data_IF_943924251394
#
_entry.id   IF_943924251394
#
_cell.length_a   1.000
_cell.length_b   1.000
_cell.length_c   1.000
_cell.angle_alpha   90.00
_cell.angle_beta   90.00
_cell.angle_gamma   90.00
#
_symmetry.space_group_name_H-M   'P 1'
#
loop_
_entity.id
_entity.type
_entity.pdbx_description
1 polymer ?
#
# COMPACT_ATOMS: atom_id res chain seq x y z
N UNK A 1 12.62 1.75 4.52
CA UNK A 1 11.12 2.09 4.53
C UNK A 1 11.05 0.85 3.40
N UNK A 2 9.76 0.02 3.46
CA UNK A 2 9.43 -0.63 2.60
C UNK A 2 8.74 -0.19 1.44
N UNK A 3 9.67 -0.30 0.37
CA UNK A 3 9.39 0.86 -0.97
C UNK A 3 8.53 -0.38 -1.49
N UNK A 4 7.03 0.06 -1.61
CA UNK A 4 6.78 -0.38 -2.58
C UNK A 4 7.42 -0.75 -3.83
N UNK A 5 7.84 -2.21 -4.43
CA UNK A 5 9.23 -1.97 -5.75
C UNK A 5 8.50 -1.04 -6.48
N UNK A 6 7.18 -1.02 -6.50
CA UNK A 6 6.32 0.07 -7.78
C UNK A 6 7.05 1.93 -7.43
N UNK A 7 7.77 2.39 -7.60
CA UNK A 7 8.16 3.97 -7.93
C UNK A 7 6.84 4.34 -8.72
N UNK A 8 5.67 5.47 -8.34
CA UNK A 8 5.71 6.12 -9.15
C UNK A 8 6.16 7.60 -9.14
N UNK A 9 6.75 7.62 -10.42
CA UNK A 9 7.96 9.43 -10.45
C UNK A 9 6.95 10.37 -10.74
N UNK A 10 6.60 10.37 -11.89
CA UNK A 10 5.67 11.78 -12.56
C UNK A 10 4.50 10.83 -12.69
N UNK A 11 3.24 11.43 -11.99
CA UNK A 11 1.78 10.61 -11.61
C UNK A 11 0.87 12.00 -11.70
N UNK A 12 -0.27 11.56 -11.98
CA UNK A 12 -1.67 11.98 -11.38
C UNK A 12 -1.89 11.18 -10.52
N UNK A 13 -2.39 12.19 -9.57
CA UNK A 13 -2.89 11.52 -8.22
C UNK A 13 -4.23 12.12 -7.69
N UNK A 14 -5.01 11.71 -7.32
CA UNK A 14 -6.14 12.23 -6.20
C UNK A 14 -6.46 11.30 -5.03
N UNK A 15 -6.50 12.15 -3.85
CA UNK A 15 -7.11 11.43 -2.49
C UNK A 15 -8.05 11.98 -2.34
N UNK A 16 -9.15 11.57 -1.28
CA UNK A 16 -10.42 12.03 -0.59
C UNK A 16 -10.11 11.28 0.49
N UNK A 17 -10.99 12.18 1.80
CA UNK A 17 -11.53 11.81 3.24
C UNK A 17 -12.75 10.51 2.67
N UNK A 18 -13.75 10.36 1.83
CA UNK A 18 -14.73 9.96 1.27
C UNK A 18 -14.09 9.11 0.08
N UNK A 19 -15.04 7.85 -0.28
CA UNK A 19 -14.70 7.02 -1.92
C UNK A 19 -14.57 7.88 -2.42
N UNK A 20 -13.72 7.86 -3.45
CA UNK A 20 -13.65 8.54 -5.01
C UNK A 20 -14.86 8.04 -5.62
N UNK A 21 -15.78 8.69 -6.79
CA UNK A 21 -16.24 8.69 -7.36
C UNK A 21 -16.05 8.00 -8.90
N UNK A 22 -16.46 7.44 -9.91
CA UNK A 22 -16.32 6.80 -10.83
C UNK A 22 -15.86 7.93 -11.60
N UNK A 23 -16.24 9.20 -11.83
CA UNK A 23 -15.58 10.39 -12.73
C UNK A 23 -14.31 10.97 -12.65
N UNK A 24 -14.08 10.72 -10.60
CA UNK A 24 -13.04 11.41 -10.25
C UNK A 24 -11.91 9.99 -10.94
N UNK A 25 -12.05 8.97 -10.36
CA UNK A 25 -11.48 7.83 -11.17
C UNK A 25 -11.29 7.95 -12.78
N UNK A 26 -12.16 7.89 -13.61
CA UNK A 26 -11.84 8.43 -15.00
C UNK A 26 -10.74 9.68 -15.28
N UNK A 27 -11.52 10.73 -15.13
CA UNK A 27 -10.29 11.25 -15.31
C UNK A 27 -9.29 11.84 -14.69
N UNK A 28 -8.64 11.09 -13.44
CA UNK A 28 -7.30 10.78 -12.93
C UNK A 28 -6.72 9.97 -12.74
N UNK A 29 -7.43 8.36 -13.18
CA UNK A 29 -6.61 7.33 -13.49
C UNK A 29 -7.62 6.80 -15.08
N UNK A 30 -7.76 7.44 -15.72
CA UNK A 30 -8.33 6.52 -17.01
C UNK A 30 -7.83 5.00 -16.82
N UNK A 31 -6.72 4.39 -16.93
CA UNK A 31 -5.67 3.49 -17.08
C UNK A 31 -6.48 2.17 -16.70
N UNK A 32 -7.64 2.15 -15.50
CA UNK A 32 -7.93 1.53 -14.47
C UNK A 32 -9.79 1.19 -15.67
N UNK A 33 -9.56 1.82 -16.46
CA UNK A 33 -11.34 2.15 -17.07
C UNK A 33 -11.06 0.88 -18.42
N UNK A 34 -9.53 1.09 -19.22
CA UNK A 34 -9.21 -0.01 -19.98
C UNK A 34 -9.56 -1.01 -20.55
N UNK A 35 -10.58 -1.39 -21.46
CA UNK A 35 -10.88 -2.65 -21.77
C UNK A 35 -9.70 -3.83 -22.00
N UNK A 36 -8.86 -3.28 -22.82
CA UNK A 36 -7.83 -4.28 -23.33
C UNK A 36 -6.43 -3.92 -23.17
N UNK A 37 -5.59 -4.83 -23.35
CA UNK A 37 -4.29 -4.37 -22.83
C UNK A 37 -3.59 -3.91 -24.40
N UNK A 38 -2.67 -2.88 -24.12
CA UNK A 38 -1.81 -1.99 -25.13
C UNK A 38 -1.23 -2.75 -26.52
N UNK A 39 -1.92 -2.31 -27.68
CA UNK A 39 -1.39 -2.96 -28.62
C UNK A 39 0.53 -3.53 -29.12
N UNK A 40 1.20 -3.18 -28.01
CA UNK A 40 2.51 -3.44 -27.94
C UNK A 40 2.42 -4.62 -27.68
N UNK A 41 1.88 -5.34 -26.74
CA UNK A 41 1.60 -6.65 -26.02
C UNK A 41 1.18 -7.92 -27.04
N UNK A 42 2.06 -8.53 -26.74
CA UNK A 42 1.73 -10.14 -27.43
C UNK A 42 0.52 -10.96 -26.77
N UNK A 43 0.16 -11.50 -27.58
CA UNK A 43 -0.96 -12.79 -27.05
C UNK A 43 -1.25 -13.49 -25.87
N UNK A 44 0.06 -13.69 -25.76
CA UNK A 44 0.60 -14.05 -24.32
C UNK A 44 1.01 -13.61 -23.35
N UNK A 45 0.30 -11.98 -23.05
CA UNK A 45 0.11 -10.84 -22.35
C UNK A 45 -1.41 -11.58 -21.87
N UNK A 46 -1.77 -11.62 -21.02
CA UNK A 46 -3.48 -11.85 -20.06
C UNK A 46 -3.37 -10.54 -19.66
N UNK A 47 -4.38 -9.59 -20.53
CA UNK A 47 -5.40 -8.71 -19.46
C UNK A 47 -5.13 -8.67 -18.16
N UNK A 48 -5.88 -8.00 -17.34
CA UNK A 48 -6.79 -8.10 -16.05
C UNK A 48 -7.87 -7.34 -16.27
N UNK A 49 -8.79 -7.00 -15.75
CA UNK A 49 -9.26 -5.75 -15.95
C UNK A 49 -9.81 -4.94 -14.60
N UNK A 50 -9.04 -4.36 -14.18
CA UNK A 50 -8.85 -3.62 -12.58
C UNK A 50 -10.37 -2.98 -12.05
N UNK A 51 -11.15 -2.47 -13.84
CA UNK A 51 -12.66 -1.82 -13.15
C UNK A 51 -13.18 -3.31 -12.65
N UNK A 52 -13.49 -3.95 -13.06
CA UNK A 52 -14.10 -5.47 -12.81
C UNK A 52 -13.88 -6.66 -11.77
N UNK A 53 -12.13 -5.86 -10.69
CA UNK A 53 -11.80 -6.47 -9.71
C UNK A 53 -12.39 -5.48 -8.97
N UNK A 54 -11.83 -4.15 -9.41
CA UNK A 54 -12.44 -3.26 -8.45
C UNK A 54 -13.99 -3.36 -7.97
N UNK A 55 -15.24 -3.30 -8.87
CA UNK A 55 -16.30 -3.43 -8.68
C UNK A 55 -16.13 -5.13 -7.50
N UNK A 56 -15.91 -5.86 -7.91
CA UNK A 56 -15.98 -6.88 -6.87
C UNK A 56 -15.19 -6.58 -5.35
N UNK A 57 -14.23 -6.13 -5.43
CA UNK A 57 -14.00 -5.45 -4.62
C UNK A 57 -15.15 -4.62 -3.63
N UNK A 58 -15.62 -3.75 -4.37
CA UNK A 58 -16.27 -2.66 -3.81
C UNK A 58 -18.18 -3.75 -3.13
N UNK A 59 -18.05 -4.59 -3.92
CA UNK A 59 -19.09 -5.63 -3.06
C UNK A 59 -18.73 -6.20 -1.76
N UNK A 60 -17.68 -6.44 -1.39
CA UNK A 60 -17.18 -6.27 -0.41
C UNK A 60 -16.40 -5.69 0.80
N UNK A 61 -17.60 -4.30 0.20
CA UNK A 61 -17.39 -3.04 1.12
C UNK A 61 -15.88 -2.28 1.19
N UNK A 62 -15.39 -2.57 -0.12
CA UNK A 62 -13.97 -1.69 0.16
C UNK A 62 -13.97 -0.95 -1.53
N UNK A 63 -13.76 0.81 -0.67
CA UNK A 63 -13.65 1.46 -1.75
C UNK A 63 -12.41 2.84 -1.84
N UNK A 64 -12.27 3.23 -3.24
CA UNK A 64 -11.10 3.64 -3.14
C UNK A 64 -11.35 4.97 -2.26
N UNK A 65 -10.08 5.63 -2.12
CA UNK A 65 -9.88 6.60 -1.72
C UNK A 65 -8.46 7.27 -1.81
N UNK A 66 -7.76 6.84 -2.67
CA UNK A 66 -5.99 7.26 -2.90
C UNK A 66 -6.55 6.50 -4.58
N UNK A 67 -5.92 7.69 -5.57
CA UNK A 67 -5.66 6.56 -6.90
C UNK A 67 -4.76 7.55 -7.81
N UNK A 68 -3.67 6.84 -8.53
CA UNK A 68 -2.75 7.47 -9.15
C UNK A 68 -2.45 6.62 -10.28
N UNK A 69 -2.10 7.35 -11.19
CA UNK A 69 -1.46 6.42 -12.52
C UNK A 69 0.42 7.24 -12.99
N UNK A 70 0.90 6.70 -13.68
CA UNK A 70 1.99 7.31 -13.96
C UNK A 70 1.68 8.33 -15.47
N UNK A 71 2.60 9.22 -15.35
CA UNK A 71 2.40 10.05 -16.92
C UNK A 71 3.06 9.53 -17.43
N UNK A 72 2.83 9.39 -18.96
CA UNK A 72 3.19 8.85 -20.45
C UNK A 72 3.92 10.59 -21.18
N UNK A 73 4.69 10.06 -21.91
CA UNK A 73 4.70 11.11 -22.90
C UNK A 73 4.14 10.94 -24.30
N UNK A 74 4.06 9.45 -24.51
CA UNK A 74 2.59 8.89 -25.19
C UNK A 74 1.75 8.64 -25.05
N UNK A 75 0.80 9.54 -25.48
CA UNK A 75 -0.97 9.70 -25.26
C UNK A 75 -0.93 8.16 -25.95
N UNK A 76 -0.63 7.39 -26.76
CA UNK A 76 -1.28 5.71 -26.59
C UNK A 76 -1.39 5.02 -25.53
N UNK A 77 -0.26 5.40 -24.22
CA UNK A 77 -0.37 4.69 -23.53
C UNK A 77 -0.75 5.14 -22.46
N UNK A 78 -1.67 6.06 -22.62
CA UNK A 78 -2.59 6.74 -21.34
C UNK A 78 -3.40 5.87 -20.51
N UNK A 79 -4.33 5.00 -21.74
CA UNK A 79 -5.07 3.99 -20.82
C UNK A 79 -4.47 2.91 -20.43
N UNK A 80 -3.52 2.84 -20.83
CA UNK A 80 -2.74 1.00 -20.29
C UNK A 80 -1.43 1.61 -19.01
N UNK A 81 -1.46 2.69 -18.67
CA UNK A 81 -0.12 2.89 -18.29
C UNK A 81 -0.17 2.61 -16.58
N UNK A 82 0.46 2.09 -15.56
CA UNK A 82 0.82 1.49 -14.74
C UNK A 82 0.06 2.61 -13.65
N UNK A 83 -1.16 2.05 -12.68
CA UNK A 83 -1.83 2.87 -12.20
C UNK A 83 -1.90 2.15 -10.25
N UNK A 84 -1.97 2.69 -9.39
CA UNK A 84 -2.54 1.91 -8.02
C UNK A 84 -3.84 3.08 -7.29
N UNK A 85 -4.46 1.71 -6.90
CA UNK A 85 -5.57 2.42 -6.11
C UNK A 85 -4.87 1.95 -4.49
N UNK A 86 -5.85 2.82 -3.33
CA UNK A 86 -5.51 2.31 -2.24
C UNK A 86 -7.01 2.29 -2.23
N UNK A 87 -7.51 0.87 -0.87
CA UNK A 87 -8.91 1.28 -1.13
C UNK A 87 -9.20 0.32 0.61
N UNK A 88 -10.69 1.16 1.21
CA UNK A 88 -10.62 0.92 2.70
C UNK A 88 -11.95 0.65 2.78
N UNK A 89 -12.41 0.10 3.78
CA UNK A 89 -13.78 -0.32 3.95
C UNK A 89 -14.45 0.96 4.04
N UNK A 90 -16.17 1.53 3.79
CA UNK A 90 -16.63 2.53 3.96
C UNK A 90 -17.20 2.82 5.34
N UNK A 91 -17.48 1.83 6.25
CA UNK A 91 -17.80 1.90 7.84
C UNK A 91 -16.88 2.02 8.26
N UNK A 92 -15.66 2.16 8.36
CA UNK A 92 -14.04 2.22 9.25
C UNK A 92 -13.13 3.51 8.78
N UNK A 93 -13.68 4.46 8.03
CA UNK A 93 -13.22 5.51 7.86
C UNK A 93 -12.36 6.66 8.95
N UNK A 94 -13.37 6.43 9.81
CA UNK A 94 -12.93 7.23 10.93
C UNK A 94 -12.04 7.02 12.25
N UNK A 95 -11.53 5.16 11.53
CA UNK A 95 -10.80 4.71 12.79
C UNK A 95 -9.11 5.07 12.82
N UNK A 96 -8.73 5.20 13.89
CA UNK A 96 -7.38 5.81 14.20
C UNK A 96 -6.34 5.09 13.30
N UNK A 97 -6.61 3.75 12.87
CA UNK A 97 -6.27 3.09 12.29
C UNK A 97 -7.12 2.21 11.21
N UNK A 98 -7.24 1.48 10.14
CA UNK A 98 -7.59 1.18 9.41
C UNK A 98 -7.06 0.28 8.49
N UNK A 99 -8.04 -1.04 7.86
CA UNK A 99 -7.29 -1.94 7.24
C UNK A 99 -7.52 -1.50 5.48
N UNK A 100 -6.31 -1.56 4.62
CA UNK A 100 -6.11 -1.07 3.54
C UNK A 100 -5.98 -2.07 2.55
N UNK A 101 -6.39 -2.12 1.39
CA UNK A 101 -5.72 -2.69 0.15
C UNK A 101 -4.90 -1.88 -0.69
N UNK A 102 -3.53 -1.94 -1.25
CA UNK A 102 -2.71 -1.33 -2.27
C UNK A 102 -3.20 -2.31 -2.88
N UNK A 103 -3.82 -2.12 -4.53
CA UNK A 103 -4.06 -2.57 -5.64
C UNK A 103 -3.13 -2.11 -6.84
N UNK A 104 -1.98 -2.76 -7.39
CA UNK A 104 -1.09 -2.15 -8.12
C UNK A 104 -1.67 -3.16 -9.86
N UNK A 105 -1.60 -2.68 -11.04
CA UNK A 105 -1.70 -3.12 -12.00
C UNK A 105 -1.04 -2.20 -13.27
N UNK A 106 -1.08 -3.09 -14.31
CA UNK A 106 -0.47 -2.11 -15.74
C UNK A 106 -1.53 -2.80 -16.47
N UNK A 107 -1.63 -2.23 -17.85
CA UNK A 107 -1.76 -2.98 -19.04
C UNK A 107 -1.28 -2.68 -20.15
N UNK A 108 0.07 -2.09 -20.25
CA UNK A 108 1.19 -1.90 -21.17
C UNK A 108 2.26 -2.96 -20.62
N UNK A 109 2.34 -3.99 -19.66
CA UNK A 109 2.99 -5.18 -18.81
C UNK A 109 4.40 -3.92 -18.56
N UNK A 110 4.22 -2.91 -18.03
CA UNK A 110 5.54 -1.89 -17.35
C UNK A 110 5.39 -2.58 -16.02
N UNK A 111 4.36 -2.80 -15.42
CA UNK A 111 4.09 -3.91 -13.61
C UNK A 111 3.49 -5.14 -14.05
N UNK A 112 3.54 -6.51 -13.25
CA UNK A 112 2.47 -7.17 -12.60
C UNK A 112 1.42 -6.46 -11.64
N UNK A 113 0.30 -7.31 -12.11
CA UNK A 113 -0.56 -7.30 -11.16
C UNK A 113 -0.34 -7.30 -9.38
N UNK A 114 -0.42 -6.62 -8.91
CA UNK A 114 -0.03 -6.75 -6.90
C UNK A 114 -1.33 -6.49 -6.16
N UNK A 115 -1.44 -6.88 -5.69
CA UNK A 115 -2.73 -6.63 -3.99
C UNK A 115 -2.03 -6.76 -3.50
N UNK A 116 -1.83 -5.40 -1.78
CA UNK A 116 -0.82 -5.48 -0.60
C UNK A 116 -1.48 -5.30 0.15
N UNK A 117 -1.69 -6.45 1.52
CA UNK A 117 -2.54 -5.58 2.62
C UNK A 117 -2.03 -4.81 3.54
N UNK A 118 -2.68 -3.68 3.71
CA UNK A 118 -1.76 -2.53 4.83
C UNK A 118 -2.84 -2.12 5.38
N UNK A 119 -2.24 -1.08 6.45
CA UNK A 119 -3.20 -0.68 7.33
C UNK A 119 -2.76 1.02 7.49
N UNK A 120 -3.85 2.19 6.84
CA UNK A 120 -3.70 2.87 7.07
C UNK A 120 -3.61 3.60 8.27
N UNK A 121 -2.95 4.09 8.72
CA UNK A 121 -3.21 5.23 9.94
C UNK A 121 -3.51 7.11 9.60
N UNK A 122 -4.73 7.14 9.86
CA UNK A 122 -5.45 8.62 9.67
C UNK A 122 -4.44 9.91 10.35
N UNK A 123 -3.60 9.70 11.54
CA UNK A 123 -2.72 10.49 11.85
C UNK A 123 -1.83 10.70 10.87
N UNK A 124 -0.88 10.02 10.64
CA UNK A 124 0.42 10.25 9.65
C UNK A 124 -0.22 10.68 7.97
N UNK A 125 -1.19 10.41 7.56
CA UNK A 125 -1.98 10.58 6.18
C UNK A 125 -0.73 9.34 5.17
N UNK A 126 -0.26 8.57 5.81
CA UNK A 126 0.48 7.58 5.57
C UNK A 126 -0.27 5.81 5.90
N UNK A 127 -0.13 4.98 5.15
CA UNK A 127 0.15 3.80 5.08
C UNK A 127 1.34 2.96 5.83
N UNK A 128 1.19 2.29 7.14
CA UNK A 128 1.80 0.76 6.71
C UNK A 128 1.53 -0.43 5.73
N UNK A 129 2.52 -0.35 4.99
CA UNK A 129 2.37 -1.35 4.20
C UNK A 129 2.89 -2.66 4.59
N UNK A 130 2.19 -3.75 4.39
CA UNK A 130 2.57 -5.17 5.08
C UNK A 130 3.51 -5.96 3.92
N UNK A 131 4.65 -5.17 3.25
CA UNK A 131 5.27 -5.95 2.31
C UNK A 131 6.28 -6.75 2.01
N UNK A 132 6.27 -7.25 1.49
CA UNK A 132 7.24 -8.76 1.13
C UNK A 132 7.45 -9.74 2.11
N UNK A 133 6.30 -10.65 3.06
CA UNK A 133 6.15 -11.63 4.11
C UNK A 133 4.74 -12.17 3.79
N UNK A 134 3.77 -10.83 4.30
CA UNK A 134 2.52 -11.53 4.76
C UNK A 134 1.12 -10.91 3.72
N UNK A 135 0.68 -12.03 3.45
CA UNK A 135 -0.84 -11.93 2.67
C UNK A 135 -0.47 -11.04 1.17
N UNK A 136 0.70 -10.67 0.54
CA UNK A 136 1.31 -9.86 -0.91
C UNK A 136 0.72 -10.90 -1.58
N UNK A 137 0.02 -10.66 -2.61
CA UNK A 137 -0.43 -11.44 -3.44
C UNK A 137 0.44 -10.49 -4.94
N UNK A 138 0.71 -11.29 -5.80
CA UNK A 138 1.58 -10.91 -7.01
C UNK A 138 1.20 -11.83 -8.09
N UNK A 139 0.65 -11.25 -9.02
CA UNK A 139 0.55 -12.30 -10.34
C UNK A 139 0.81 -11.44 -11.31
N UNK A 140 1.50 -12.30 -12.63
CA UNK A 140 1.95 -11.99 -13.45
C UNK A 140 1.04 -12.23 -14.48
N UNK A 141 1.15 -11.33 -15.61
CA UNK A 141 0.25 -11.12 -17.00
C UNK A 141 0.44 -12.64 -17.98
N UNK A 142 0.78 -13.54 -17.39
CA UNK A 142 0.33 -14.57 -18.19
C UNK A 142 0.24 -16.31 -17.36
N UNK A 143 -0.74 -17.02 -18.00
CA UNK A 143 -1.02 -18.48 -17.82
C UNK A 143 -2.43 -18.14 -17.65
N UNK A 144 -2.87 -18.91 -16.41
CA UNK A 144 -4.20 -18.58 -15.66
C UNK A 144 -4.09 -17.78 -14.66
N UNK A 145 -4.43 -16.47 -14.80
CA UNK A 145 -4.26 -15.04 -14.30
C UNK A 145 -6.02 -15.27 -13.65
N UNK A 146 -7.29 -15.44 -13.64
CA UNK A 146 -8.62 -15.01 -13.17
C UNK A 146 -8.65 -15.76 -12.07
N UNK A 147 -7.97 -17.17 -11.60
CA UNK A 147 -8.03 -17.78 -10.91
C UNK A 147 -7.31 -17.13 -9.39
N UNK A 148 -6.10 -16.84 -9.70
CA UNK A 148 -4.82 -16.72 -9.02
C UNK A 148 -5.36 -15.35 -8.17
N UNK A 149 -5.92 -14.60 -9.43
CA UNK A 149 -6.63 -13.16 -8.95
C UNK A 149 -7.77 -12.92 -7.92
N UNK A 150 -8.56 -13.74 -7.85
CA UNK A 150 -9.81 -14.15 -7.42
C UNK A 150 -9.08 -15.09 -5.77
N UNK A 151 -8.15 -16.19 -5.89
CA UNK A 151 -7.57 -16.54 -4.45
C UNK A 151 -7.18 -15.76 -3.66
N UNK A 152 -6.49 -14.90 -4.68
CA UNK A 152 -5.38 -13.47 -3.73
C UNK A 152 -6.24 -12.89 -3.41
N UNK A 153 -7.08 -12.11 -3.79
CA UNK A 153 -8.49 -11.21 -3.53
C UNK A 153 -8.89 -11.73 -1.73
N UNK A 154 -9.35 -13.21 -1.71
CA UNK A 154 -9.49 -13.85 -0.25
C UNK A 154 -8.02 -13.81 0.53
N UNK A 155 -7.13 -14.35 -0.22
CA UNK A 155 -6.14 -14.11 0.90
C UNK A 155 -5.66 -12.97 1.78
N UNK A 156 -6.05 -11.85 0.71
CA UNK A 156 -5.77 -10.41 1.36
C UNK A 156 -6.73 -10.26 2.19
N UNK A 157 -7.95 -10.20 1.93
CA UNK A 157 -9.10 -10.14 3.10
C UNK A 157 -8.90 -10.69 4.66
N UNK A 158 -8.51 -12.29 4.29
CA UNK A 158 -7.91 -12.97 5.28
C UNK A 158 -6.71 -12.35 6.99
N UNK A 159 -5.93 -12.08 5.80
CA UNK A 159 -4.53 -11.60 6.34
C UNK A 159 -4.83 -10.40 6.72
N UNK A 160 -5.72 -9.50 7.45
CA UNK A 160 -6.26 -7.93 7.93
C UNK A 160 -6.64 -8.64 9.41
N UNK A 161 -7.29 -9.84 9.60
CA UNK A 161 -7.46 -10.34 11.09
C UNK A 161 -5.79 -10.05 11.55
N UNK A 162 -4.69 -11.52 10.96
CA UNK A 162 -3.48 -11.78 11.71
C UNK A 162 -3.02 -10.24 11.82
N UNK A 163 -2.94 -9.26 11.23
CA UNK A 163 -2.34 -8.25 10.56
C UNK A 163 -2.65 -7.17 12.19
N UNK A 164 -4.16 -6.95 12.26
CA UNK A 164 -5.11 -6.84 13.73
C UNK A 164 -4.46 -7.33 14.79
N UNK A 165 -4.24 -8.83 15.66
CA UNK A 165 -3.53 -9.39 16.07
C UNK A 165 -2.42 -9.43 16.48
N UNK A 166 -1.46 -9.16 15.33
CA UNK A 166 0.19 -8.49 15.72
C UNK A 166 -0.27 -7.10 16.41
N UNK A 167 -1.13 -6.22 15.65
CA UNK A 167 -0.85 -4.85 16.11
C UNK A 167 -1.02 -4.84 18.02
N UNK A 168 -2.24 -5.81 18.01
CA UNK A 168 -2.27 -5.91 19.46
C UNK A 168 -1.60 -6.10 20.05
N UNK A 169 -0.71 -7.58 19.89
CA UNK A 169 0.01 -8.06 20.56
C UNK A 169 1.20 -7.27 20.95
N UNK A 170 1.69 -6.19 19.72
CA UNK A 170 2.50 -5.24 20.22
C UNK A 170 2.10 -4.18 20.89
N UNK A 171 0.49 -3.66 20.60
CA UNK A 171 0.15 -2.44 21.68
C UNK A 171 0.50 -3.21 22.99
N UNK A 172 0.31 -4.62 23.42
CA UNK A 172 -0.01 -4.79 25.06
C UNK A 172 1.73 -4.83 25.32
N UNK A 173 2.57 -4.88 24.67
CA UNK A 173 3.41 -4.87 25.35
C UNK A 173 4.67 -3.55 25.37
N UNK A 174 4.73 -3.13 26.84
CA UNK A 174 5.50 -1.92 27.06
C UNK A 174 7.32 -2.05 26.63
N UNK A 175 7.42 -0.89 26.09
CA UNK A 175 9.45 -1.01 26.08
C UNK A 175 9.57 0.36 26.68
N UNK A 176 10.68 -0.16 27.88
CA UNK A 176 11.02 0.49 28.70
C UNK A 176 12.09 1.46 27.98
N UNK A 177 12.67 2.24 28.68
CA UNK A 177 13.74 3.44 28.34
C UNK A 177 14.67 2.81 26.94
N UNK A 178 15.80 1.82 27.75
CA UNK A 178 16.57 0.28 27.50
C UNK A 178 16.32 0.08 26.09
N UNK A 179 15.04 -0.43 26.23
CA UNK A 179 14.52 -1.58 25.09
C UNK A 179 14.60 -0.75 23.50
N UNK A 180 13.67 0.50 24.15
CA UNK A 180 13.42 1.73 22.89
C UNK A 180 14.81 2.35 22.31
N UNK A 181 15.69 1.85 23.00
CA UNK A 181 16.99 2.62 22.46
C UNK A 181 17.97 1.49 21.31
N UNK A 182 17.65 -0.02 22.54
CA UNK A 182 18.15 -0.97 21.48
C UNK A 182 17.30 -1.24 20.09
N UNK A 183 15.89 -0.77 20.57
CA UNK A 183 15.31 -1.22 19.29
C UNK A 183 15.36 -0.04 17.87
N UNK A 184 15.71 1.30 18.80
CA UNK A 184 15.89 1.91 17.62
C UNK A 184 17.42 1.48 17.16
N UNK A 185 18.57 1.36 17.86
CA UNK A 185 19.69 1.04 17.04
C UNK A 185 19.66 -0.45 16.26
N UNK A 186 19.17 -1.36 16.31
CA UNK A 186 18.35 -2.22 15.51
C UNK A 186 17.94 -1.81 14.51
N UNK A 187 17.23 -0.93 14.29
CA UNK A 187 16.40 -0.72 13.43
C UNK A 187 17.42 0.70 12.51
N UNK A 188 18.29 1.70 13.09
CA UNK A 188 19.19 2.27 12.05
C UNK A 188 20.25 1.41 11.41
N UNK A 189 20.89 0.60 12.16
CA UNK A 189 21.81 -0.58 11.83
C UNK A 189 21.16 -1.56 10.64
N UNK A 190 19.86 -1.88 10.74
CA UNK A 190 19.39 -2.41 9.62
C UNK A 190 19.36 -1.90 8.51
N UNK A 191 19.02 -0.34 8.49
CA UNK A 191 18.25 0.37 7.44
C UNK A 191 19.70 0.98 6.94
N UNK A 192 20.77 1.75 7.60
CA UNK A 192 21.90 2.10 7.09
C UNK A 192 22.92 2.03 7.50
N UNK A 193 23.51 0.70 7.67
CA UNK A 193 24.35 -0.34 8.03
C UNK A 193 24.97 0.63 9.32
N UNK A 194 25.71 -0.11 9.86
CA UNK A 194 27.07 0.52 10.64
C UNK A 194 27.91 1.78 10.42
N UNK A 195 28.47 1.76 9.11
CA UNK A 195 29.56 2.94 9.11
C UNK A 195 29.11 4.17 9.29
N UNK A 196 27.81 4.82 8.52
CA UNK A 196 27.44 5.53 8.82
C UNK A 196 25.60 5.87 8.95
N UNK A 197 25.45 6.69 10.05
CA UNK A 197 23.66 6.43 10.33
C UNK A 197 23.48 8.13 10.18
N UNK A 198 22.74 8.68 9.09
CA UNK A 198 22.39 10.17 9.30
C UNK A 198 21.51 10.37 10.33
N UNK A 199 20.63 10.28 10.87
CA UNK A 199 19.52 10.47 12.67
C UNK A 199 20.44 9.36 13.49
N UNK A 200 20.26 10.06 14.87
CA UNK A 200 20.83 9.66 16.03
C UNK A 200 19.47 8.56 16.68
N UNK A 201 20.08 7.74 17.13
CA UNK A 201 18.45 7.15 18.24
C UNK A 201 17.63 8.04 19.04
N UNK A 202 17.92 9.05 19.56
CA UNK A 202 17.19 10.06 20.07
C UNK A 202 16.33 11.00 19.11
N UNK A 203 17.11 10.89 17.94
CA UNK A 203 16.16 11.59 17.10
C UNK A 203 14.60 10.95 16.47
N UNK A 204 15.24 9.46 16.54
CA UNK A 204 14.38 8.58 15.53
C UNK A 204 13.07 8.31 17.09
N UNK A 205 13.34 8.22 17.97
CA UNK A 205 12.60 8.03 19.32
C UNK A 205 11.59 9.26 19.37
N UNK A 206 11.73 10.47 19.08
CA UNK A 206 11.15 11.58 19.38
C UNK A 206 10.18 11.29 18.88
N UNK A 207 8.95 11.43 19.66
CA UNK A 207 7.85 11.45 18.69
C UNK A 207 6.68 12.68 18.36
N UNK A 208 6.57 12.50 17.10
CA UNK A 208 5.91 14.07 16.37
C UNK A 208 4.90 14.08 16.53
N UNK A 209 3.77 13.80 17.45
CA UNK A 209 2.39 13.53 17.50
C UNK A 209 2.63 13.12 18.82
N UNK A 210 1.22 13.93 19.40
CA UNK A 210 0.74 13.33 20.53
C UNK A 210 0.36 11.68 20.93
N UNK A 211 -0.15 11.19 19.62
CA UNK A 211 -0.65 9.61 19.38
C UNK A 211 0.54 8.94 19.16
N UNK A 212 1.65 9.41 19.32
CA UNK A 212 2.90 8.87 19.22
C UNK A 212 3.92 8.68 20.42
N UNK A 213 3.26 9.28 21.48
CA UNK A 213 3.94 9.29 22.71
C UNK A 213 4.07 8.04 23.76
N UNK A 214 3.27 7.01 23.35
CA UNK A 214 2.84 6.06 23.92
C UNK A 214 4.14 5.15 23.88
N UNK A 215 4.46 4.50 25.10
CA UNK A 215 6.06 3.30 24.70
C UNK A 215 5.37 2.08 24.68
N UNK A 216 4.56 1.76 24.11
CA UNK A 216 4.37 0.14 23.41
C UNK A 216 5.10 -0.24 22.32
N UNK A 217 5.58 -1.60 22.00
CA UNK A 217 6.11 -1.52 20.89
C UNK A 217 5.45 -1.00 19.87
N UNK A 218 4.70 -1.14 19.60
CA UNK A 218 3.50 -0.46 17.99
C UNK A 218 3.78 0.93 18.26
N UNK A 219 3.39 1.57 18.56
CA UNK A 219 3.82 2.92 19.31
C UNK A 219 5.18 3.38 18.59
N UNK A 220 5.97 2.74 19.55
CA UNK A 220 7.80 3.18 19.28
C UNK A 220 8.45 2.65 17.77
N UNK A 221 7.29 1.41 17.07
CA UNK A 221 7.82 0.78 15.59
C UNK A 221 7.11 2.20 14.86
N UNK A 222 6.14 2.87 15.14
CA UNK A 222 5.61 3.75 13.85
C UNK A 222 6.57 4.57 14.02
N UNK A 223 6.67 5.72 15.53
CA UNK A 223 8.24 6.61 15.36
C UNK A 223 9.15 5.84 14.96
N UNK A 224 9.82 5.31 14.44
CA UNK A 224 11.14 4.50 14.05
C UNK A 224 10.94 4.62 12.32
N UNK A 225 9.90 3.98 12.40
CA UNK A 225 8.93 3.60 10.66
C UNK A 225 8.91 5.85 9.66
N UNK A 226 8.37 6.59 10.26
CA UNK A 226 7.79 7.81 9.95
C UNK A 226 9.47 8.72 9.76
N UNK A 227 10.83 8.45 10.24
CA UNK A 227 11.76 9.35 10.06
C UNK A 227 12.36 9.24 8.85
N UNK A 228 12.22 10.07 7.75
CA UNK A 228 12.74 10.19 6.52
C UNK A 228 14.45 10.15 6.75
N UNK A 229 14.76 9.98 5.91
CA UNK A 229 16.69 10.21 6.01
C UNK A 229 16.84 11.88 5.80
#
# INVERSE_FOLDING_TARGET
MSLLASRFGSANSIRRDRPLTIEELFRTVPSVFSEEKHDSRSERYTYIPTISLLDSLQKEGFYPFFACQTRVRDASRREHTKHMLRLRRHDQITGVQVPEIILLNSHDGSSSYQMLPGLFRAVCSNGLVCGDVLGEVRVPHKGDVVGKVIEGAYEVLDTFEQVAAKRESMQSLLLPPPAQQAFAEAALTYRFGEEFQPVTREQVLQPRRFEDKKEDLWTVYQRLQEKPD
#
